data_IF_876645220959
#
_entry.id   IF_876645220959
#
_cell.length_a   1.000
_cell.length_b   1.000
_cell.length_c   1.000
_cell.angle_alpha   90.00
_cell.angle_beta   90.00
_cell.angle_gamma   90.00
#
_symmetry.space_group_name_H-M   'P 1'
#
loop_
_entity.id
_entity.type
_entity.pdbx_description
1 polymer ?
#
# COMPACT_ATOMS: atom_id res chain seq x y z
N UNK A 1 36.57 -22.02 29.73
CA UNK A 1 36.53 -23.03 30.74
C UNK A 1 36.38 -22.26 32.37
N UNK A 2 34.79 -22.09 32.46
CA UNK A 2 34.28 -21.82 33.90
C UNK A 2 32.69 -22.45 33.74
N UNK A 3 32.65 -23.26 33.99
CA UNK A 3 30.87 -23.66 33.89
C UNK A 3 30.46 -23.74 35.97
N UNK A 4 29.66 -22.47 35.85
CA UNK A 4 28.85 -22.08 36.93
C UNK A 4 27.97 -23.11 36.88
N UNK A 5 27.76 -24.41 37.60
CA UNK A 5 26.24 -25.24 37.91
C UNK A 5 25.89 -23.86 39.42
N UNK A 6 24.74 -23.27 38.91
CA UNK A 6 24.02 -22.51 39.83
C UNK A 6 23.01 -24.06 40.18
N UNK A 7 23.39 -24.07 41.64
CA UNK A 7 22.86 -25.23 42.42
C UNK A 7 21.52 -25.02 42.65
N UNK A 8 20.30 -25.40 42.49
CA UNK A 8 19.38 -24.67 42.25
C UNK A 8 18.70 -25.79 43.82
N UNK A 9 18.67 -24.54 44.89
CA UNK A 9 18.01 -24.66 46.21
C UNK A 9 16.66 -24.62 46.00
N UNK A 10 16.28 -26.16 46.36
CA UNK A 10 14.56 -26.65 46.24
C UNK A 10 13.96 -25.65 47.32
N UNK A 11 12.66 -24.92 46.76
CA UNK A 11 11.68 -24.32 47.71
C UNK A 11 11.22 -25.56 48.06
N UNK A 12 10.86 -25.39 49.55
CA UNK A 12 10.23 -26.68 50.24
C UNK A 12 8.46 -26.00 50.64
N UNK A 13 8.33 -25.38 49.76
CA UNK A 13 7.07 -24.78 49.38
C UNK A 13 6.27 -25.81 48.70
N UNK A 14 6.40 -26.86 48.43
CA UNK A 14 5.58 -28.26 47.95
C UNK A 14 5.35 -27.85 46.48
N UNK A 15 5.77 -26.96 45.44
CA UNK A 15 5.29 -26.82 44.25
C UNK A 15 6.38 -27.73 43.57
N UNK A 16 5.78 -28.75 42.16
CA UNK A 16 6.65 -29.25 41.23
C UNK A 16 7.47 -28.53 41.08
N UNK A 17 8.36 -29.25 40.39
CA UNK A 17 9.55 -28.18 39.46
C UNK A 17 9.43 -27.56 38.40
N UNK A 18 8.07 -27.55 37.86
CA UNK A 18 8.27 -26.45 36.68
C UNK A 18 7.58 -25.27 37.37
N UNK A 19 7.57 -24.37 38.77
CA UNK A 19 6.77 -23.58 39.13
C UNK A 19 7.80 -22.65 38.85
N UNK A 20 6.85 -21.27 38.05
CA UNK A 20 7.97 -20.31 37.64
C UNK A 20 8.16 -19.29 38.34
N UNK A 21 7.16 -19.33 39.69
CA UNK A 21 7.91 -18.37 40.87
C UNK A 21 8.83 -17.94 41.51
N UNK A 22 9.20 -16.68 40.81
CA UNK A 22 10.24 -16.42 41.59
C UNK A 22 10.85 -15.81 42.99
N UNK A 23 10.40 -16.96 43.63
CA UNK A 23 10.58 -16.82 45.48
C UNK A 23 12.25 -16.85 45.23
N UNK A 24 12.45 -15.44 45.95
CA UNK A 24 13.71 -15.13 46.77
C UNK A 24 13.91 -15.64 47.99
N UNK A 25 14.68 -16.81 48.20
CA UNK A 25 14.81 -17.40 49.72
C UNK A 25 15.56 -16.87 50.92
N UNK A 26 14.61 -15.95 51.41
CA UNK A 26 14.98 -14.77 52.34
C UNK A 26 15.54 -15.47 53.71
N UNK A 27 15.11 -16.64 53.90
CA UNK A 27 15.17 -17.17 55.26
C UNK A 27 14.00 -17.16 56.23
N UNK A 28 13.09 -16.32 56.16
CA UNK A 28 11.89 -15.66 57.02
C UNK A 28 10.96 -16.05 56.25
N UNK A 29 9.41 -16.50 56.62
CA UNK A 29 7.95 -16.78 56.24
C UNK A 29 8.15 -15.84 54.77
N UNK A 30 8.27 -17.04 53.61
CA UNK A 30 7.72 -16.66 52.25
C UNK A 30 6.74 -16.46 52.17
N UNK A 31 5.87 -15.64 51.70
CA UNK A 31 4.21 -16.09 50.93
C UNK A 31 4.67 -15.88 49.64
N UNK A 32 3.86 -17.44 48.76
CA UNK A 32 4.20 -17.62 47.55
C UNK A 32 2.86 -16.15 47.46
N UNK A 33 3.29 -15.85 46.15
CA UNK A 33 1.91 -15.39 45.24
C UNK A 33 1.92 -15.92 44.11
N UNK A 34 1.68 -17.08 44.27
CA UNK A 34 1.14 -17.94 43.12
C UNK A 34 -0.41 -17.67 42.89
N UNK A 35 -0.85 -17.28 41.66
CA UNK A 35 -2.05 -17.14 41.35
C UNK A 35 -2.49 -18.92 41.18
N UNK A 36 -4.03 -19.15 41.15
CA UNK A 36 -4.67 -20.56 41.25
C UNK A 36 -3.95 -21.38 40.36
N UNK A 37 -3.27 -21.50 39.60
CA UNK A 37 -2.81 -22.38 38.59
C UNK A 37 -1.73 -23.11 38.92
N UNK A 38 -1.54 -22.82 40.13
CA UNK A 38 0.26 -23.32 40.38
C UNK A 38 0.11 -24.70 41.32
N UNK A 39 -1.44 -25.20 41.40
CA UNK A 39 -1.68 -26.35 42.29
C UNK A 39 -0.63 -26.31 43.61
N UNK A 40 -0.85 -25.65 44.44
CA UNK A 40 -0.59 -25.45 46.02
C UNK A 40 -1.74 -25.86 46.45
N UNK A 41 -1.68 -27.03 47.19
CA UNK A 41 -2.86 -27.48 48.21
C UNK A 41 -2.87 -27.05 49.83
N UNK A 42 -2.67 -25.32 49.48
CA UNK A 42 -2.26 -24.50 50.88
C UNK A 42 -3.10 -23.45 50.70
N UNK A 43 -3.96 -22.56 50.87
CA UNK A 43 -4.31 -21.59 51.23
C UNK A 43 -3.39 -20.36 50.59
N UNK A 44 -2.94 -19.88 49.63
CA UNK A 44 -2.41 -18.31 49.30
C UNK A 44 -3.64 -17.28 50.01
N UNK A 45 -2.65 -16.87 51.07
CA UNK A 45 -3.28 -15.63 52.07
C UNK A 45 -2.74 -14.46 51.12
N UNK A 46 -3.53 -13.96 50.28
CA UNK A 46 -3.39 -13.53 49.60
C UNK A 46 -3.55 -12.11 50.05
N UNK A 47 -3.10 -11.36 51.08
CA UNK A 47 -2.79 -10.18 51.97
C UNK A 47 -3.64 -8.80 50.85
N UNK A 48 -4.18 -8.16 51.60
CA UNK A 48 -5.60 -7.03 51.46
C UNK A 48 -5.35 -6.60 49.86
N UNK A 49 -4.57 -7.20 49.14
CA UNK A 49 -4.51 -6.81 47.68
C UNK A 49 -4.46 -8.00 46.38
N UNK A 50 -6.17 -7.46 46.12
CA UNK A 50 -6.82 -8.52 45.15
C UNK A 50 -6.32 -8.38 44.21
N UNK A 51 -4.89 -8.88 43.08
CA UNK A 51 -4.54 -9.13 41.86
C UNK A 51 -5.26 -9.91 41.09
N UNK A 52 -6.82 -9.66 41.03
CA UNK A 52 -7.39 -10.24 39.69
C UNK A 52 -6.50 -10.70 37.85
N UNK A 53 -6.06 -11.40 38.34
CA UNK A 53 -4.92 -12.16 37.45
C UNK A 53 -4.97 -12.50 35.95
N UNK A 54 -6.65 -12.92 36.63
CA UNK A 54 -6.82 -14.14 35.33
C UNK A 54 -8.01 -13.69 34.13
N UNK A 55 -8.37 -12.24 33.17
CA UNK A 55 -9.20 -12.24 32.40
C UNK A 55 -10.55 -12.91 32.44
N UNK A 56 -11.25 -13.03 34.06
CA UNK A 56 -12.92 -13.24 34.72
C UNK A 56 -12.92 -12.41 35.19
N UNK A 57 -14.46 -12.06 35.11
CA UNK A 57 -14.58 -10.50 35.27
C UNK A 57 -14.97 -11.17 36.84
N UNK A 58 -14.60 -9.70 37.77
CA UNK A 58 -14.62 -9.83 38.89
C UNK A 58 -16.61 -9.66 38.99
N UNK A 59 -17.24 -10.89 39.75
CA UNK A 59 -18.87 -10.82 40.02
C UNK A 59 -18.93 -9.70 40.97
N UNK A 60 -20.07 -9.26 41.19
CA UNK A 60 -20.59 -8.62 41.70
C UNK A 60 -20.28 -7.99 43.54
N UNK A 61 -19.99 -9.16 43.41
CA UNK A 61 -19.20 -9.39 45.02
C UNK A 61 -18.02 -8.94 44.94
N UNK A 62 -16.96 -8.36 44.81
CA UNK A 62 -16.31 -8.07 44.95
C UNK A 62 -16.05 -6.85 45.87
N UNK A 63 -15.71 -7.20 47.01
CA UNK A 63 -15.58 -6.64 48.00
C UNK A 63 -13.74 -5.96 48.26
N UNK A 64 -14.25 -5.09 47.08
CA UNK A 64 -12.69 -4.38 46.95
C UNK A 64 -13.22 -3.10 47.70
N UNK A 65 -12.67 -2.59 48.98
CA UNK A 65 -13.11 -1.62 50.04
C UNK A 65 -11.44 -0.59 49.76
N UNK A 66 -11.99 0.44 49.08
CA UNK A 66 -11.38 1.14 48.50
C UNK A 66 -9.83 1.22 47.42
N UNK A 67 -10.33 2.00 46.24
CA UNK A 67 -9.47 2.50 45.23
C UNK A 67 -9.29 1.16 44.05
N UNK A 68 -9.62 1.57 43.19
CA UNK A 68 -9.10 0.73 42.02
C UNK A 68 -10.10 -0.19 41.17
N UNK A 69 -11.46 0.11 41.29
CA UNK A 69 -11.98 -1.02 39.92
C UNK A 69 -11.63 -0.18 38.92
N UNK A 70 -10.25 0.01 38.72
CA UNK A 70 -9.80 0.69 37.35
C UNK A 70 -9.89 -0.18 36.33
N UNK A 71 -9.52 -1.67 36.86
CA UNK A 71 -9.22 -2.72 35.86
C UNK A 71 -10.40 -3.21 35.18
N UNK A 72 -11.41 -3.46 35.61
CA UNK A 72 -12.58 -3.74 34.84
C UNK A 72 -12.99 -2.97 34.38
N UNK A 73 -13.56 -1.78 34.64
CA UNK A 73 -14.14 -0.59 34.10
C UNK A 73 -13.80 0.01 32.72
N UNK A 74 -12.13 0.57 32.87
CA UNK A 74 -10.98 0.48 31.64
C UNK A 74 -10.89 -0.70 30.69
N UNK A 75 -11.02 -2.14 31.13
CA UNK A 75 -9.84 -2.84 30.64
C UNK A 75 -11.31 -3.33 29.15
N UNK A 76 -12.55 -2.78 29.08
CA UNK A 76 -13.44 -2.76 27.46
C UNK A 76 -12.87 -1.80 26.70
N UNK A 77 -12.44 -0.58 27.68
CA UNK A 77 -11.86 0.74 26.65
C UNK A 77 -10.76 0.56 26.26
N UNK A 78 -10.00 0.27 27.13
CA UNK A 78 -8.51 -0.18 26.35
C UNK A 78 -8.59 -1.43 25.12
N UNK A 79 -9.49 -2.20 25.26
CA UNK A 79 -9.77 -3.22 24.39
C UNK A 79 -10.18 -2.64 22.80
N UNK A 80 -11.31 -1.94 23.04
CA UNK A 80 -12.24 -0.99 22.10
C UNK A 80 -11.01 0.08 21.47
N UNK A 81 -10.09 0.76 22.72
CA UNK A 81 -9.36 1.50 21.87
C UNK A 81 -8.12 1.06 20.72
N UNK A 82 -7.33 -0.52 21.33
CA UNK A 82 -6.94 -1.43 20.99
C UNK A 82 -6.97 -2.04 19.26
N UNK A 83 -8.27 -2.43 19.58
CA UNK A 83 -9.22 -2.71 18.18
C UNK A 83 -9.30 -1.05 17.02
N UNK A 84 -9.56 -0.26 17.99
CA UNK A 84 -9.83 1.04 16.60
C UNK A 84 -8.04 1.12 16.19
N UNK A 85 -7.14 1.33 17.09
CA UNK A 85 -5.70 1.50 16.55
C UNK A 85 -5.38 0.64 15.51
N UNK A 86 -5.12 -0.89 16.13
CA UNK A 86 -5.15 -1.70 14.92
C UNK A 86 -6.14 -1.86 13.75
N UNK A 87 -6.69 -1.54 13.69
CA UNK A 87 -8.07 -0.87 11.99
C UNK A 87 -7.29 -0.21 11.60
N UNK A 88 -6.81 1.30 12.68
CA UNK A 88 -6.75 2.39 11.84
C UNK A 88 -4.99 2.21 11.41
N UNK A 89 -4.07 1.44 12.13
CA UNK A 89 -2.96 0.87 11.66
C UNK A 89 -3.24 -0.26 10.30
N UNK A 90 -4.00 -0.95 10.10
CA UNK A 90 -4.08 -1.47 8.68
C UNK A 90 -4.53 -0.96 7.29
N UNK A 91 -5.68 -0.15 8.03
CA UNK A 91 -5.63 0.97 7.15
C UNK A 91 -4.53 2.00 6.82
N UNK A 92 -4.18 2.45 7.44
CA UNK A 92 -2.68 3.33 7.30
C UNK A 92 -1.91 2.48 6.53
N UNK A 93 -1.59 1.13 6.54
CA UNK A 93 -0.74 0.42 5.63
C UNK A 93 -0.82 0.17 4.37
N UNK A 94 -2.72 -0.36 4.59
CA UNK A 94 -3.10 -0.35 3.10
C UNK A 94 -2.75 1.13 2.18
N UNK A 95 -3.62 1.97 2.37
CA UNK A 95 -3.31 3.41 1.78
C UNK A 95 -1.34 3.68 1.87
N UNK A 96 -0.52 3.19 2.57
CA UNK A 96 1.00 3.80 2.25
C UNK A 96 1.23 2.47 1.14
N UNK A 97 1.07 1.61 1.06
CA UNK A 97 1.29 0.73 -0.15
C UNK A 97 0.91 1.09 -1.38
N UNK A 98 -0.45 1.57 -1.18
CA UNK A 98 -1.41 2.00 -2.70
C UNK A 98 -0.13 3.51 -3.32
N UNK A 99 -0.25 4.25 -1.97
CA UNK A 99 0.41 5.45 -2.26
C UNK A 99 2.31 5.52 -2.85
N UNK A 100 2.66 4.29 -2.39
CA UNK A 100 4.39 4.33 -2.90
C UNK A 100 3.99 3.71 -4.23
N UNK A 101 3.14 2.57 -5.00
CA UNK A 101 2.65 2.32 -5.99
C UNK A 101 2.29 3.45 -6.62
N UNK A 102 1.44 4.42 -6.80
CA UNK A 102 1.19 5.51 -7.22
C UNK A 102 2.51 6.56 -7.44
N UNK A 103 2.98 6.75 -6.12
CA UNK A 103 4.28 7.51 -6.66
C UNK A 103 5.28 6.69 -7.67
N UNK A 104 5.47 5.68 -7.68
CA UNK A 104 6.40 5.05 -8.05
C UNK A 104 5.72 5.02 -10.16
N UNK A 105 4.28 4.82 -10.21
CA UNK A 105 4.16 4.70 -11.32
C UNK A 105 3.86 6.11 -12.09
N UNK A 106 3.66 7.14 -11.15
CA UNK A 106 3.62 8.60 -11.72
C UNK A 106 4.97 9.60 -11.60
N UNK A 107 6.04 8.99 -11.09
CA UNK A 107 7.39 8.86 -11.52
C UNK A 107 7.93 8.09 -12.92
N UNK A 108 7.34 7.26 -13.30
CA UNK A 108 7.41 6.67 -14.46
C UNK A 108 6.96 7.33 -15.69
N UNK A 109 5.83 7.72 -15.53
CA UNK A 109 4.99 8.50 -16.23
C UNK A 109 5.48 9.82 -16.68
N UNK A 110 6.23 10.46 -15.53
CA UNK A 110 7.03 11.87 -15.78
C UNK A 110 7.99 11.86 -16.40
N UNK A 111 9.09 10.72 -16.14
CA UNK A 111 10.03 10.64 -17.74
C UNK A 111 9.90 10.14 -18.48
N UNK A 112 8.36 9.18 -18.76
CA UNK A 112 8.20 8.96 -20.14
C UNK A 112 7.67 10.33 -21.01
N UNK A 113 6.81 11.34 -20.31
CA UNK A 113 6.28 12.66 -20.36
C UNK A 113 7.51 13.32 -21.29
N UNK A 114 8.04 13.28 -20.64
CA UNK A 114 9.51 13.88 -21.12
C UNK A 114 10.42 13.86 -22.57
N UNK A 115 10.17 12.20 -22.32
CA UNK A 115 10.83 11.81 -24.07
C UNK A 115 10.01 11.74 -24.86
N UNK A 116 8.46 11.78 -24.91
CA UNK A 116 7.38 12.25 -25.86
C UNK A 116 7.76 13.10 -26.80
N UNK A 117 8.26 14.77 -26.41
CA UNK A 117 8.83 15.71 -27.52
C UNK A 117 10.04 14.93 -28.80
N UNK A 118 10.12 14.12 -27.80
CA UNK A 118 11.96 13.37 -28.62
C UNK A 118 11.09 12.82 -30.17
N UNK A 119 10.00 11.71 -29.36
CA UNK A 119 8.96 11.17 -30.70
C UNK A 119 8.54 12.24 -32.15
N UNK A 120 7.95 13.34 -31.46
CA UNK A 120 7.71 14.20 -31.94
C UNK A 120 8.24 15.24 -33.43
N UNK A 121 9.93 15.40 -32.39
CA UNK A 121 10.86 16.04 -33.38
C UNK A 121 11.29 15.20 -34.26
N UNK A 122 11.11 13.64 -34.01
CA UNK A 122 11.51 12.87 -35.49
C UNK A 122 10.36 12.15 -36.57
N UNK A 123 9.37 13.03 -35.91
CA UNK A 123 8.30 13.10 -37.17
C UNK A 123 8.26 13.61 -38.14
N UNK A 124 8.46 15.14 -37.31
CA UNK A 124 8.68 16.32 -38.03
C UNK A 124 10.17 16.27 -39.07
N UNK A 125 10.84 15.63 -38.45
CA UNK A 125 12.39 15.58 -39.01
C UNK A 125 12.10 14.85 -40.61
N UNK A 126 11.91 14.08 -40.28
CA UNK A 126 11.73 13.29 -41.36
C UNK A 126 10.90 13.89 -42.92
N UNK A 127 10.05 14.91 -42.66
CA UNK A 127 9.33 15.77 -43.35
C UNK A 127 10.08 16.37 -43.89
N UNK A 128 11.51 16.45 -43.56
CA UNK A 128 12.19 18.05 -43.94
C UNK A 128 13.39 17.11 -44.59
N UNK A 129 13.87 15.76 -44.21
CA UNK A 129 15.07 15.05 -44.62
C UNK A 129 14.67 14.64 -46.59
N UNK A 130 15.33 15.09 -47.12
CA UNK A 130 15.27 14.95 -48.56
C UNK A 130 15.94 13.22 -49.32
N UNK A 131 17.45 13.26 -48.98
CA UNK A 131 18.16 11.98 -48.49
C UNK A 131 17.81 10.47 -48.04
N UNK A 132 17.64 9.88 -48.65
CA UNK A 132 16.74 8.42 -48.31
C UNK A 132 17.38 7.85 -47.22
N UNK A 133 18.95 7.78 -47.55
CA UNK A 133 20.09 6.64 -46.44
C UNK A 133 19.56 7.74 -45.53
N UNK A 134 19.72 8.78 -45.16
CA UNK A 134 19.32 9.55 -44.05
C UNK A 134 18.14 9.27 -43.02
N UNK A 135 17.43 9.58 -44.29
CA UNK A 135 15.69 9.11 -43.92
C UNK A 135 15.36 7.66 -43.07
N UNK A 136 16.15 6.79 -43.83
CA UNK A 136 16.37 5.04 -43.05
C UNK A 136 16.96 5.25 -41.86
N UNK A 137 17.97 5.67 -41.57
CA UNK A 137 18.50 5.95 -40.39
C UNK A 137 18.24 6.41 -39.49
N UNK A 138 17.42 7.56 -39.26
CA UNK A 138 16.50 8.03 -38.40
C UNK A 138 15.13 7.18 -38.00
N UNK A 139 14.89 6.75 -39.14
CA UNK A 139 13.45 5.68 -39.39
C UNK A 139 13.96 4.62 -37.70
N UNK A 140 15.23 4.09 -38.13
CA UNK A 140 15.67 2.58 -37.33
C UNK A 140 15.95 3.45 -35.76
N UNK A 141 16.65 4.85 -35.94
CA UNK A 141 16.49 5.31 -34.46
C UNK A 141 15.16 5.52 -33.67
N UNK A 142 14.00 5.96 -34.98
CA UNK A 142 12.82 6.30 -34.06
C UNK A 142 11.89 4.69 -33.94
N UNK A 143 11.86 3.80 -34.89
CA UNK A 143 11.60 2.44 -34.39
C UNK A 143 12.51 1.81 -33.30
N UNK A 144 13.41 1.92 -33.08
CA UNK A 144 14.22 1.52 -31.74
C UNK A 144 13.79 2.26 -30.19
N UNK A 145 13.54 3.19 -30.75
CA UNK A 145 12.87 4.26 -29.58
C UNK A 145 11.21 3.45 -29.00
N UNK A 146 10.66 3.48 -30.43
CA UNK A 146 9.17 3.40 -29.97
C UNK A 146 9.10 1.73 -29.25
N UNK A 147 10.02 0.92 -30.36
CA UNK A 147 10.23 -0.49 -29.13
C UNK A 147 10.35 -0.79 -28.10
N UNK A 148 11.65 -0.02 -27.91
CA UNK A 148 11.81 0.23 -26.18
C UNK A 148 10.71 0.79 -25.32
N UNK A 149 9.97 1.86 -25.70
CA UNK A 149 8.87 2.21 -25.15
C UNK A 149 7.71 1.36 -25.04
N UNK A 150 7.54 0.81 -26.04
CA UNK A 150 6.27 -0.65 -26.19
C UNK A 150 7.03 -1.72 -25.04
N UNK A 151 8.15 -1.75 -25.11
CA UNK A 151 8.69 -3.10 -23.98
C UNK A 151 8.47 -2.65 -22.60
N UNK A 152 8.11 -1.30 -22.10
CA UNK A 152 7.99 -0.78 -20.81
C UNK A 152 6.95 -0.46 -20.49
N UNK A 153 5.56 -0.63 -21.81
CA UNK A 153 4.28 -0.66 -21.69
C UNK A 153 3.75 0.31 -22.09
N UNK A 154 4.37 1.28 -22.74
CA UNK A 154 3.82 2.38 -23.67
C UNK A 154 3.06 1.86 -25.00
N UNK A 155 2.23 2.53 -25.08
CA UNK A 155 1.42 1.97 -26.20
C UNK A 155 0.88 3.73 -26.82
N UNK A 156 1.19 3.59 -28.21
CA UNK A 156 0.85 4.20 -29.34
C UNK A 156 -0.67 4.21 -29.44
N UNK A 157 -1.50 5.11 -28.92
CA UNK A 157 -2.81 5.33 -29.73
C UNK A 157 -3.32 5.67 -30.83
N UNK A 158 -3.85 4.32 -31.56
CA UNK A 158 -4.23 4.83 -32.83
C UNK A 158 -5.17 5.34 -33.00
N UNK A 159 -5.57 6.75 -33.51
CA UNK A 159 -6.52 7.84 -33.56
C UNK A 159 -6.63 8.03 -34.90
N UNK A 160 -5.92 7.68 -36.80
CA UNK A 160 -6.24 8.01 -37.54
C UNK A 160 -7.43 6.86 -38.13
N UNK A 161 -8.93 7.23 -38.36
CA UNK A 161 -9.78 6.04 -39.34
C UNK A 161 -10.90 6.25 -37.89
N UNK A 162 -10.22 6.27 -36.59
CA UNK A 162 -11.25 6.18 -35.57
C UNK A 162 -12.27 7.38 -35.04
N UNK A 163 -13.42 6.95 -34.56
CA UNK A 163 -14.68 8.11 -33.83
C UNK A 163 -13.91 8.56 -32.95
N UNK A 164 -14.10 9.91 -32.65
CA UNK A 164 -13.28 10.56 -31.55
C UNK A 164 -14.05 10.27 -30.50
N UNK A 165 -12.97 10.03 -29.56
CA UNK A 165 -13.17 9.84 -28.25
C UNK A 165 -12.69 10.67 -27.49
N UNK A 166 -14.01 11.66 -26.21
CA UNK A 166 -12.49 12.93 -25.60
C UNK A 166 -12.39 12.49 -24.42
N UNK A 167 -12.23 11.30 -24.06
CA UNK A 167 -11.52 10.86 -23.35
C UNK A 167 -9.98 10.26 -23.55
N UNK A 168 -9.41 10.62 -24.96
CA UNK A 168 -8.63 9.98 -25.35
C UNK A 168 -8.16 10.69 -26.36
N UNK A 169 -8.99 11.64 -27.48
CA UNK A 169 -8.50 12.67 -28.04
C UNK A 169 -9.12 13.75 -28.07
N UNK A 170 -7.75 15.01 -27.85
CA UNK A 170 -7.73 16.23 -28.33
C UNK A 170 -8.54 17.13 -29.49
N UNK A 171 -9.17 17.54 -29.90
CA UNK A 171 -9.59 18.02 -31.19
C UNK A 171 -8.79 19.51 -31.25
N UNK A 172 -8.11 19.57 -32.18
CA UNK A 172 -7.26 21.21 -32.49
C UNK A 172 -7.78 21.63 -33.42
N UNK A 173 -8.56 21.40 -34.61
CA UNK A 173 -9.23 21.46 -36.12
C UNK A 173 -10.03 20.58 -36.45
N UNK A 174 -11.05 21.24 -37.12
CA UNK A 174 -12.16 20.34 -37.84
C UNK A 174 -12.11 20.72 -39.54
N UNK A 175 -12.23 19.55 -39.88
CA UNK A 175 -12.20 19.82 -41.78
C UNK A 175 -13.31 19.29 -42.12
N UNK A 176 -14.07 19.73 -42.64
CA UNK A 176 -15.11 19.05 -43.42
C UNK A 176 -15.33 18.05 -45.03
N UNK A 177 -15.32 17.27 -45.06
CA UNK A 177 -15.21 16.24 -46.01
C UNK A 177 -16.47 15.52 -46.22
N UNK A 178 -17.54 15.68 -47.25
CA UNK A 178 -18.43 15.01 -47.30
C UNK A 178 -18.42 13.74 -47.71
N UNK A 179 -17.28 12.77 -48.41
CA UNK A 179 -16.72 11.76 -48.06
C UNK A 179 -16.49 10.46 -47.09
N UNK A 180 -16.20 11.52 -46.15
CA UNK A 180 -16.11 10.57 -44.41
C UNK A 180 -17.33 11.08 -43.75
N UNK A 181 -17.29 10.03 -43.02
CA UNK A 181 -18.79 9.91 -41.93
C UNK A 181 -18.40 11.38 -40.71
N UNK A 182 -19.33 11.79 -40.24
CA UNK A 182 -19.01 12.43 -38.85
C UNK A 182 -18.21 12.05 -37.82
N UNK A 183 -17.22 12.89 -37.04
CA UNK A 183 -16.68 12.51 -35.89
C UNK A 183 -15.50 11.72 -36.07
N UNK A 184 -15.22 11.25 -37.56
CA UNK A 184 -14.17 10.50 -37.78
C UNK A 184 -13.27 11.43 -37.63
N UNK A 185 -12.00 11.10 -36.91
CA UNK A 185 -10.30 11.79 -37.44
C UNK A 185 -9.65 11.06 -38.61
N UNK A 186 -9.65 12.67 -39.02
CA UNK A 186 -8.68 12.58 -40.26
C UNK A 186 -7.76 12.55 -40.21
N UNK A 187 -6.94 13.18 -39.71
CA UNK A 187 -5.44 13.43 -39.44
C UNK A 187 -4.83 13.62 -38.07
N UNK A 188 -4.04 12.98 -37.62
CA UNK A 188 -3.36 12.90 -36.37
C UNK A 188 -2.06 14.18 -36.38
N UNK A 189 -1.95 15.11 -35.87
CA UNK A 189 -0.90 16.31 -35.51
C UNK A 189 -0.01 15.96 -34.72
N UNK A 190 -0.50 15.58 -33.07
CA UNK A 190 0.85 14.60 -32.48
C UNK A 190 0.11 13.60 -31.76
N UNK A 191 0.55 12.61 -31.60
CA UNK A 191 -0.10 10.97 -31.79
C UNK A 191 -0.10 11.20 -29.69
N UNK A 192 -1.05 10.56 -29.39
CA UNK A 192 -1.39 9.86 -28.03
C UNK A 192 -0.19 8.39 -27.86
N UNK A 193 -0.65 8.73 -26.53
CA UNK A 193 0.54 7.45 -25.48
C UNK A 193 -0.82 7.29 -24.46
N UNK A 194 -0.74 5.77 -24.47
CA UNK A 194 -0.76 5.32 -23.04
C UNK A 194 0.10 4.24 -22.56
N UNK A 195 0.02 4.32 -20.69
CA UNK A 195 0.54 3.32 -20.17
C UNK A 195 0.17 2.55 -19.46
N UNK A 196 0.39 1.08 -18.89
CA UNK A 196 -0.45 0.23 -18.77
C UNK A 196 -2.03 0.42 -18.46
N UNK A 197 -2.75 1.09 -19.67
CA UNK A 197 -4.19 1.43 -19.91
C UNK A 197 -4.47 2.76 -19.17
N UNK A 198 -3.79 3.21 -18.83
CA UNK A 198 -3.95 4.67 -18.29
C UNK A 198 -3.22 6.02 -19.31
N UNK A 199 -3.98 6.94 -20.00
CA UNK A 199 -3.55 7.74 -20.91
C UNK A 199 -2.91 9.04 -20.36
N UNK A 200 -1.37 8.84 -20.92
CA UNK A 200 -0.84 9.63 -20.15
C UNK A 200 -0.54 11.32 -21.34
N UNK A 201 -0.80 11.16 -22.77
CA UNK A 201 -0.42 12.11 -23.61
C UNK A 201 -2.19 11.64 -24.27
N UNK A 202 -2.92 12.84 -24.83
CA UNK A 202 -4.23 12.66 -25.39
C UNK A 202 -3.49 12.76 -26.46
N UNK A 203 -4.44 11.91 -27.95
CA UNK A 203 -3.69 12.89 -29.24
C UNK A 203 -4.67 14.15 -29.81
N UNK A 204 -3.33 14.75 -30.46
CA UNK A 204 -4.02 15.77 -31.02
C UNK A 204 -4.68 15.40 -32.33
N UNK A 205 -6.17 15.74 -32.53
CA UNK A 205 -6.22 15.17 -33.62
C UNK A 205 -7.32 16.38 -34.60
N UNK A 206 -7.61 16.09 -35.91
CA UNK A 206 -8.18 16.59 -36.78
C UNK A 206 -9.16 15.93 -36.83
N UNK A 207 -10.62 16.32 -36.93
CA UNK A 207 -11.65 15.52 -37.03
C UNK A 207 -12.96 16.30 -38.12
N UNK A 208 -13.49 14.96 -39.25
CA UNK A 208 -14.24 15.42 -40.14
C UNK A 208 -15.24 16.14 -39.37
N UNK A 209 -16.64 17.39 -39.50
CA UNK A 209 -17.51 17.92 -38.72
C UNK A 209 -18.44 17.90 -40.56
N UNK A 210 -19.47 17.26 -41.06
CA UNK A 210 -20.50 17.40 -42.15
C UNK A 210 -21.63 18.79 -41.54
N UNK A 211 -21.75 19.19 -42.20
CA UNK A 211 -23.01 20.06 -41.75
C UNK A 211 -24.14 19.69 -41.96
N UNK A 212 -25.05 20.08 -40.32
CA UNK A 212 -26.26 19.49 -40.76
C UNK A 212 -26.76 20.75 -41.29
N UNK A 213 -27.67 20.24 -42.16
CA UNK A 213 -28.98 20.48 -42.79
C UNK A 213 -30.15 20.83 -42.39
#
# INVERSE_FOLDING_TARGET
>A
MFSEELEKENCDCGCGENCGCGCENTGEEHTCHCGESCGCSGGCDCGDECHCHDGERCNEECDCENDVHICCEHGEEYLDLARRVQADFENFRRHAIEDIKKARLDGQVSVIEAFLPCLDIFKEAKKSITDESVLKGVEMIENKLSSSLESLGVKKLEAIGQVYDPYKHNVIAVVRNEELENDIIVDEYQAGYEFNGKIIRDAKVIVNKKEEN
#
